data_IF_095944956380
#
_entry.id   IF_095944956380
#
_cell.length_a   1.000
_cell.length_b   1.000
_cell.length_c   1.000
_cell.angle_alpha   90.00
_cell.angle_beta   90.00
_cell.angle_gamma   90.00
#
_symmetry.space_group_name_H-M   'P 1'
#
loop_
_entity.id
_entity.type
_entity.pdbx_description
1 polymer ?
#
# COMPACT_ATOMS: atom_id res chain seq x y z
N UNK A 1 16.62 5.63 -16.38
CA UNK A 1 15.49 4.78 -16.24
C UNK A 1 14.50 6.43 -16.75
N UNK A 2 13.40 6.12 -17.43
CA UNK A 2 12.20 7.06 -18.10
C UNK A 2 11.25 7.05 -17.11
N UNK A 3 10.97 9.16 -16.98
CA UNK A 3 9.98 9.07 -15.92
C UNK A 3 8.66 8.24 -16.13
N UNK A 4 8.50 7.91 -16.89
CA UNK A 4 7.32 7.25 -17.39
C UNK A 4 6.87 5.78 -17.02
N UNK A 5 8.48 5.20 -16.96
CA UNK A 5 8.40 3.85 -16.30
C UNK A 5 7.99 3.88 -14.53
N UNK A 6 8.64 4.68 -13.75
CA UNK A 6 8.64 5.19 -12.65
C UNK A 6 7.11 5.65 -12.21
N UNK A 7 6.36 6.38 -13.27
CA UNK A 7 5.55 6.70 -13.05
C UNK A 7 3.88 5.57 -13.29
N UNK A 8 4.47 4.89 -14.04
CA UNK A 8 3.30 3.49 -14.29
C UNK A 8 3.82 2.60 -13.11
N UNK A 9 5.37 2.22 -13.03
CA UNK A 9 5.42 1.34 -11.70
C UNK A 9 4.32 2.12 -10.37
N UNK A 10 4.75 3.17 -10.22
CA UNK A 10 3.36 4.13 -9.38
C UNK A 10 2.16 3.19 -9.00
N UNK A 11 1.46 3.83 -10.87
CA UNK A 11 0.16 3.62 -10.61
C UNK A 11 0.13 2.20 -10.41
N UNK A 12 0.28 0.98 -11.28
CA UNK A 12 0.26 -0.20 -10.68
C UNK A 12 0.12 -0.39 -9.28
N UNK A 13 1.35 -0.03 -8.53
CA UNK A 13 1.04 -0.39 -7.24
C UNK A 13 -0.36 1.01 -6.60
N UNK A 14 -0.57 1.80 -6.73
CA UNK A 14 -1.58 2.60 -6.11
C UNK A 14 -2.68 1.52 -6.67
N UNK A 15 -3.10 1.37 -7.88
CA UNK A 15 -4.41 0.46 -8.50
C UNK A 15 -4.49 -1.01 -7.10
N UNK A 16 -3.23 -1.73 -7.28
CA UNK A 16 -3.43 -2.61 -6.15
C UNK A 16 -3.68 -2.51 -4.76
N UNK A 17 -3.18 -1.38 -4.42
CA UNK A 17 -3.89 -0.71 -3.04
C UNK A 17 -4.96 -0.61 -2.81
N UNK A 18 -5.36 0.35 -3.85
CA UNK A 18 -6.78 0.91 -3.77
C UNK A 18 -8.13 -0.46 -4.38
N UNK A 19 -7.85 -1.48 -5.10
CA UNK A 19 -8.03 -2.81 -4.91
C UNK A 19 -8.17 -3.22 -3.64
N UNK A 20 -7.06 -3.28 -2.68
CA UNK A 20 -7.07 -3.59 -1.44
C UNK A 20 -8.18 -3.21 -0.52
N UNK A 21 -8.33 -1.72 -0.47
CA UNK A 21 -9.07 -1.31 0.43
C UNK A 21 -10.40 -0.93 -0.35
N UNK A 22 -11.07 -1.40 -1.91
CA UNK A 22 -12.28 -1.38 -2.11
C UNK A 22 -12.95 -2.88 -1.32
N UNK A 23 -11.66 -3.76 -0.80
CA UNK A 23 -12.38 -5.06 -0.40
C UNK A 23 -12.48 -4.95 1.01
N UNK A 24 -11.85 -4.25 1.47
CA UNK A 24 -12.03 -3.82 3.02
C UNK A 24 -13.26 -2.99 3.46
N UNK A 25 -13.92 -2.55 2.55
CA UNK A 25 -15.07 -1.08 2.97
C UNK A 25 -15.89 -1.68 3.51
N UNK A 26 -16.54 -2.81 2.72
CA UNK A 26 -17.76 -3.69 3.40
C UNK A 26 -17.71 -4.32 4.82
N UNK A 27 -16.18 -4.95 5.36
CA UNK A 27 -16.63 -5.18 6.63
C UNK A 27 -16.22 -3.92 7.82
N UNK A 28 -17.46 -4.61 8.49
CA UNK A 28 -18.28 -4.21 9.74
C UNK A 28 -16.44 -4.47 10.58
N UNK A 29 -16.51 -3.28 11.09
CA UNK A 29 -14.73 -3.56 12.28
C UNK A 29 -15.36 -3.45 13.64
N UNK A 30 -16.04 -2.57 13.80
CA UNK A 30 -16.77 -2.42 15.53
C UNK A 30 -18.02 -3.10 16.06
N UNK A 31 -18.64 -2.71 15.18
CA UNK A 31 -20.18 -3.19 15.37
C UNK A 31 -21.62 -3.64 14.43
N UNK A 32 -21.88 -4.70 14.14
CA UNK A 32 -23.06 -5.16 13.36
C UNK A 32 -23.81 -3.89 12.89
N UNK A 33 -24.57 -3.87 11.53
CA UNK A 33 -25.56 -2.69 11.07
C UNK A 33 -26.27 -2.26 12.14
N UNK A 34 -26.77 -3.07 13.10
CA UNK A 34 -27.96 -2.88 14.07
C UNK A 34 -26.86 -2.52 15.10
N UNK A 35 -25.65 -2.25 15.39
CA UNK A 35 -25.17 -1.65 16.47
C UNK A 35 -24.77 -2.80 17.48
N UNK A 36 -25.03 -4.19 17.51
CA UNK A 36 -24.77 -5.18 18.20
C UNK A 36 -23.13 -5.17 18.05
N UNK A 37 -22.56 -5.32 19.11
CA UNK A 37 -20.98 -5.81 19.24
C UNK A 37 -20.43 -7.14 18.49
N UNK A 38 -19.53 -6.64 17.62
CA UNK A 38 -18.92 -8.08 17.16
C UNK A 38 -18.64 -9.11 17.51
N UNK A 39 -19.13 -10.25 17.75
CA UNK A 39 -18.17 -11.47 18.19
C UNK A 39 -18.29 -13.08 17.63
N UNK A 40 -17.49 -13.73 18.35
CA UNK A 40 -16.65 -15.09 17.45
C UNK A 40 -16.32 -15.14 15.77
N UNK A 41 -16.84 -15.35 14.60
CA UNK A 41 -16.10 -15.24 13.44
C UNK A 41 -16.19 -14.09 13.13
N UNK A 42 -17.24 -13.30 13.05
CA UNK A 42 -17.52 -11.75 12.72
C UNK A 42 -16.07 -10.95 13.53
N UNK A 43 -16.08 -11.11 14.66
CA UNK A 43 -14.89 -10.35 15.39
C UNK A 43 -13.60 -10.87 14.85
N UNK A 44 -13.61 -11.79 14.35
CA UNK A 44 -12.07 -12.58 13.66
C UNK A 44 -11.94 -11.68 12.64
N UNK A 45 -12.94 -11.61 11.62
CA UNK A 45 -12.86 -11.36 10.47
C UNK A 45 -12.54 -9.81 10.39
N UNK A 46 -13.11 -8.96 11.41
CA UNK A 46 -12.67 -7.36 11.55
C UNK A 46 -10.88 -7.56 11.70
N UNK A 47 -10.51 -8.19 12.81
CA UNK A 47 -9.21 -8.29 13.12
C UNK A 47 -8.48 -8.36 12.07
N UNK A 48 -9.02 -9.25 11.54
CA UNK A 48 -7.48 -9.68 9.87
C UNK A 48 -7.90 -8.18 9.31
N UNK A 49 -9.51 -7.78 8.85
CA UNK A 49 -9.63 -6.97 8.12
C UNK A 49 -8.76 -5.51 8.69
N UNK A 50 -8.81 -5.80 10.22
CA UNK A 50 -7.82 -4.04 10.54
C UNK A 50 -5.97 -4.54 10.32
N UNK A 51 -5.44 -5.83 10.50
CA UNK A 51 -4.54 -6.10 9.84
C UNK A 51 -4.12 -5.70 8.74
N UNK A 52 -4.81 -6.29 7.92
CA UNK A 52 -4.45 -5.82 6.28
C UNK A 52 -5.00 -4.34 5.96
N UNK A 53 -5.65 -3.45 6.50
CA UNK A 53 -5.98 -1.73 6.33
C UNK A 53 -4.51 -1.72 6.92
N UNK A 54 -3.52 -1.85 8.29
CA UNK A 54 -2.40 -1.23 8.37
C UNK A 54 -1.47 -1.69 7.54
N UNK A 55 -1.48 -3.20 7.25
CA UNK A 55 -0.66 -3.19 5.95
C UNK A 55 -0.51 -1.90 4.95
N UNK A 56 -2.00 -1.99 4.92
CA UNK A 56 -2.48 -1.32 3.45
C UNK A 56 -1.52 0.18 3.87
N UNK A 57 -1.90 0.45 4.41
CA UNK A 57 -1.64 2.09 5.36
C UNK A 57 0.38 2.19 5.02
N UNK A 58 0.60 1.06 5.93
CA UNK A 58 2.18 0.78 5.91
C UNK A 58 2.77 0.98 3.91
N UNK A 59 2.23 0.36 3.49
CA UNK A 59 2.63 0.12 2.04
C UNK A 59 2.03 1.60 1.34
N UNK A 60 1.22 2.10 1.91
CA UNK A 60 0.94 4.04 1.63
C UNK A 60 1.94 4.50 1.69
N UNK A 61 2.48 4.78 2.83
CA UNK A 61 3.03 5.07 3.18
C UNK A 61 4.79 4.74 2.76
N UNK A 62 5.09 3.82 2.36
CA UNK A 62 6.09 3.41 1.89
C UNK A 62 6.50 3.93 0.11
N UNK A 63 4.98 4.31 -0.44
CA UNK A 63 4.98 4.35 -2.04
C UNK A 63 5.42 5.77 -2.02
N UNK A 64 4.55 6.67 -0.76
CA UNK A 64 4.51 8.11 -0.66
C UNK A 64 6.25 8.46 -0.76
N UNK A 65 6.65 7.75 0.65
CA UNK A 65 8.11 8.08 0.99
C UNK A 65 9.39 7.93 -0.60
N UNK A 66 8.88 6.63 -1.26
CA UNK A 66 9.28 6.85 -3.05
C UNK A 66 9.20 7.89 -4.10
N UNK A 67 7.77 8.02 -4.07
CA UNK A 67 7.73 8.91 -4.94
C UNK A 67 8.38 10.30 -4.16
N UNK A 68 8.06 10.72 -3.20
CA UNK A 68 8.56 12.19 -2.44
C UNK A 68 10.30 11.94 -3.00
N UNK A 69 10.87 10.65 -2.78
CA UNK A 69 12.36 11.00 -3.51
C UNK A 69 12.58 11.17 -4.75
N UNK A 70 11.72 10.48 -5.37
CA UNK A 70 11.86 10.94 -6.65
C UNK A 70 11.72 12.02 -7.45
N UNK A 71 11.05 12.68 -6.75
CA UNK A 71 10.41 14.14 -6.98
C UNK A 71 11.71 14.61 -6.40
N UNK A 72 12.48 14.45 -5.69
CA UNK A 72 12.86 15.53 -4.29
C UNK A 72 14.37 16.35 -5.78
N UNK A 73 14.59 14.87 -6.41
CA UNK A 73 15.88 15.88 -7.25
C UNK A 73 15.84 15.12 -8.50
N UNK A 74 15.75 15.55 -9.54
CA UNK A 74 15.67 15.16 -11.26
C UNK A 74 17.01 14.38 -11.44
N UNK A 75 18.38 14.44 -10.58
CA UNK A 75 19.08 13.15 -9.89
C UNK A 75 19.11 11.96 -9.35
N UNK A 76 17.98 12.12 -8.43
CA UNK A 76 18.00 10.60 -7.71
C UNK A 76 17.64 9.55 -8.78
N UNK A 77 18.63 8.86 -9.33
CA UNK A 77 18.29 7.46 -9.95
C UNK A 77 17.00 6.64 -9.08
N UNK A 78 15.69 6.08 -9.75
CA UNK A 78 14.94 5.31 -8.99
C UNK A 78 15.16 4.31 -8.21
N UNK A 79 16.64 4.14 -8.86
CA UNK A 79 17.55 2.47 -8.01
C UNK A 79 18.13 3.14 -6.95
N UNK A 80 18.51 4.45 -6.16
CA UNK A 80 18.86 4.91 -4.82
C UNK A 80 17.43 5.27 -4.27
N UNK A 81 16.65 5.73 -4.75
CA UNK A 81 15.11 6.03 -4.38
C UNK A 81 14.31 4.67 -3.60
N UNK A 82 14.49 3.20 -4.44
CA UNK A 82 14.66 2.01 -3.89
C UNK A 82 15.11 1.43 -2.28
N UNK A 83 16.63 1.78 -2.53
CA UNK A 83 17.28 1.60 -1.51
C UNK A 83 16.90 2.31 -0.06
N UNK A 84 16.51 3.30 0.17
CA UNK A 84 15.39 4.08 1.20
C UNK A 84 13.93 3.86 1.17
N UNK A 85 13.08 2.94 0.44
CA UNK A 85 11.43 2.64 1.08
C UNK A 85 12.08 1.51 2.09
N UNK A 86 11.10 2.04 2.72
CA UNK A 86 11.48 1.90 4.41
C UNK A 86 10.44 0.31 4.44
N UNK A 87 9.81 -0.49 3.25
CA UNK A 87 9.28 -1.73 3.15
C UNK A 87 9.60 -2.23 2.33
N UNK A 88 10.53 -3.78 2.66
CA UNK A 88 11.75 -4.34 1.58
C UNK A 88 10.76 -5.21 0.66
N UNK A 89 9.52 -5.71 1.02
CA UNK A 89 8.27 -5.92 -0.44
C UNK A 89 7.94 -5.30 -1.04
N UNK A 90 7.62 -3.56 -0.94
CA UNK A 90 7.26 -2.72 -2.17
C UNK A 90 8.36 -2.06 -2.89
N UNK A 91 9.49 -2.21 -2.41
CA UNK A 91 10.93 -2.17 -3.04
C UNK A 91 11.53 -3.24 -3.81
N UNK A 92 10.67 -4.53 -3.38
CA UNK A 92 11.46 -5.37 -4.27
C UNK A 92 9.97 -5.46 -5.50
N UNK A 93 9.01 -5.58 -4.85
CA UNK A 93 7.69 -5.47 -6.51
C UNK A 93 7.57 -4.51 -7.28
N UNK A 94 8.45 -3.12 -6.68
CA UNK A 94 8.75 -1.90 -7.77
C UNK A 94 10.04 -2.09 -8.53
N UNK A 95 11.13 -2.72 -7.78
CA UNK A 95 12.27 -3.36 -8.43
C UNK A 95 11.61 -4.01 -9.65
N UNK A 96 10.95 -5.05 -9.46
CA UNK A 96 10.45 -6.28 -10.30
C UNK A 96 9.89 -5.24 -11.82
N UNK A 97 9.26 -4.24 -11.36
CA UNK A 97 8.42 -3.34 -12.22
C UNK A 97 9.06 -2.48 -13.61
N UNK A 98 10.26 -2.15 -12.70
CA UNK A 98 11.12 -0.84 -13.03
C UNK A 98 12.36 -1.62 -13.79
N UNK A 99 12.32 -2.93 -13.72
CA UNK A 99 13.42 -3.91 -15.27
C UNK A 99 12.73 -3.95 -16.14
#
# INVERSE_FOLDING_TARGET
MEPGQILSALADELALLAEGLLRLQDVPLIAAADGTPLSGEALLTAIVALQDLDRMAQTAGALSAFAAEVATDGAVSAKAALESVPLRSVAERLSERLA
#
